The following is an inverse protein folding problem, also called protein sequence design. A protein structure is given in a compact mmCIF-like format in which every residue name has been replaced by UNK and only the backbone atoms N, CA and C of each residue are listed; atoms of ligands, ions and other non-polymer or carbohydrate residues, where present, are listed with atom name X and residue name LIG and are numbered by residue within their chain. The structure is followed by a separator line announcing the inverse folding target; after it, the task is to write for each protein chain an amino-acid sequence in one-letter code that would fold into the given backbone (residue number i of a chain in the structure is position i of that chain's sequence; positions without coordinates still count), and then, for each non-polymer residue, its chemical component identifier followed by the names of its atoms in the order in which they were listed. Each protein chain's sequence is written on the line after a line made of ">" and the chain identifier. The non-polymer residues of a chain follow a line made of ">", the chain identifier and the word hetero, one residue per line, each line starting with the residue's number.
data_IF_401311018405
#
_entry.id   IF_401311018405
#
_cell.length_a   1.000
_cell.length_b   1.000
_cell.length_c   1.000
_cell.angle_alpha   90.00
_cell.angle_beta   90.00
_cell.angle_gamma   90.00
#
_symmetry.space_group_name_H-M   'P 1'
#
loop_
_entity.id
_entity.type
_entity.pdbx_description
1 polymer ?
#
# COMPACT_ATOMS: atom_id res chain seq x y z
N UNK A 1 -17.58 -0.82 1.67
CA UNK A 1 -17.68 -2.06 0.56
C UNK A 1 -18.53 -1.32 -0.60
N UNK A 2 -17.85 -0.76 -1.59
CA UNK A 2 -18.03 -0.96 -2.54
C UNK A 2 -18.72 -2.41 -3.87
N UNK A 3 -19.72 -2.02 -4.39
CA UNK A 3 -20.43 -3.32 -5.41
C UNK A 3 -19.41 -2.59 -6.55
N UNK A 4 -19.58 -3.55 -7.18
CA UNK A 4 -18.95 -3.64 -8.97
C UNK A 4 -20.11 -2.80 -9.71
N UNK A 5 -20.04 -1.20 -10.08
CA UNK A 5 -21.01 -0.42 -10.62
C UNK A 5 -20.54 0.05 -11.51
N UNK A 6 -20.51 -0.28 -12.94
CA UNK A 6 -20.22 -0.04 -14.64
C UNK A 6 -20.56 1.18 -14.72
N UNK A 7 -21.79 1.24 -14.07
CA UNK A 7 -22.87 2.44 -14.86
C UNK A 7 -22.12 4.08 -13.92
N UNK A 8 -22.22 3.81 -12.95
CA UNK A 8 -22.00 5.07 -11.65
C UNK A 8 -20.36 4.97 -12.22
N UNK A 9 -19.45 4.22 -12.29
CA UNK A 9 -18.01 4.58 -12.46
C UNK A 9 -17.88 5.44 -14.40
N UNK A 10 -18.60 5.10 -14.99
CA UNK A 10 -18.66 5.63 -16.66
C UNK A 10 -19.15 7.29 -16.00
N UNK A 11 -20.42 7.30 -15.20
CA UNK A 11 -21.16 8.63 -14.69
C UNK A 11 -19.56 9.69 -14.20
N UNK A 12 -19.12 8.80 -13.09
CA UNK A 12 -17.91 9.58 -12.51
C UNK A 12 -16.48 9.83 -13.50
N UNK A 13 -16.46 9.08 -14.38
CA UNK A 13 -15.55 9.06 -15.26
C UNK A 13 -16.19 10.51 -16.06
N UNK A 14 -17.37 10.41 -16.79
CA UNK A 14 -17.87 11.71 -17.58
C UNK A 14 -17.79 13.28 -16.49
N UNK A 15 -18.10 13.08 -15.26
CA UNK A 15 -18.42 14.28 -14.51
C UNK A 15 -16.94 14.45 -14.50
N UNK A 16 -15.95 13.57 -13.77
CA UNK A 16 -14.60 14.29 -14.33
C UNK A 16 -14.18 14.30 -15.24
N UNK A 17 -14.78 14.17 -16.55
CA UNK A 17 -14.14 14.68 -18.31
C UNK A 17 -13.60 14.11 -18.70
N UNK A 18 -13.29 12.58 -18.93
CA UNK A 18 -13.14 11.36 -19.51
C UNK A 18 -13.90 10.66 -19.81
N UNK A 19 -15.46 11.70 -20.25
CA UNK A 19 -16.20 10.73 -21.23
C UNK A 19 -15.60 10.15 -22.85
N UNK A 20 -14.63 10.75 -23.22
CA UNK A 20 -14.11 10.15 -23.93
C UNK A 20 -12.93 9.18 -24.16
N UNK A 21 -12.82 8.54 -22.74
CA UNK A 21 -12.07 7.62 -22.28
C UNK A 21 -10.74 8.38 -21.38
N UNK A 22 -10.14 7.56 -20.90
CA UNK A 22 -8.35 8.22 -20.21
C UNK A 22 -7.66 6.65 -20.70
N UNK A 23 -6.12 7.24 -20.55
CA UNK A 23 -5.17 6.60 -21.11
C UNK A 23 -4.39 7.03 -19.34
N UNK A 24 -3.67 5.55 -19.35
CA UNK A 24 -2.87 5.59 -18.08
C UNK A 24 -1.92 4.25 -17.51
N UNK A 25 -0.54 4.32 -17.02
CA UNK A 25 -0.07 3.06 -16.81
C UNK A 25 0.24 2.79 -15.78
N UNK A 26 -0.23 1.06 -15.44
CA UNK A 26 0.21 0.67 -14.23
C UNK A 26 1.76 -0.15 -13.73
N UNK A 27 2.50 0.87 -13.21
CA UNK A 27 3.56 -0.10 -13.38
C UNK A 27 3.64 -0.85 -12.18
N UNK A 28 4.82 -2.00 -12.25
CA UNK A 28 4.87 -2.94 -11.28
C UNK A 28 6.78 -3.60 -11.30
N UNK A 29 6.67 -4.03 -10.23
CA UNK A 29 8.39 -4.65 -10.44
C UNK A 29 8.28 -5.75 -10.72
N UNK A 30 9.34 -6.20 -11.58
CA UNK A 30 9.65 -7.48 -12.35
C UNK A 30 10.23 -8.45 -10.98
N UNK A 31 9.38 -9.28 -10.21
CA UNK A 31 9.99 -9.83 -9.33
C UNK A 31 9.57 -11.80 -9.32
N UNK A 32 10.06 -12.36 -7.96
CA UNK A 32 10.07 -13.71 -8.25
C UNK A 32 8.35 -13.99 -8.09
N UNK A 33 7.57 -13.16 -8.14
CA UNK A 33 5.82 -13.32 -7.46
C UNK A 33 5.48 -12.67 -8.97
N UNK A 34 5.06 -13.47 -9.54
CA UNK A 34 4.06 -13.47 -10.89
C UNK A 34 2.38 -12.59 -10.40
N UNK A 35 2.58 -12.50 -9.44
CA UNK A 35 0.76 -11.98 -8.45
C UNK A 35 1.06 -10.36 -9.58
N UNK A 36 2.35 -9.84 -9.17
CA UNK A 36 2.06 -8.24 -9.02
C UNK A 36 1.35 -7.81 -10.44
N UNK A 37 2.20 -8.97 -11.62
CA UNK A 37 1.26 -8.74 -12.74
C UNK A 37 -0.13 -9.01 -13.31
N UNK A 38 -0.41 -10.32 -12.91
CA UNK A 38 -2.03 -10.46 -13.22
C UNK A 38 -2.97 -9.86 -12.12
N UNK A 39 -2.02 -9.06 -11.23
CA UNK A 39 -3.35 -8.08 -10.50
C UNK A 39 -3.52 -6.94 -11.36
N UNK A 40 -2.06 -6.28 -11.65
CA UNK A 40 -2.16 -5.12 -12.78
C UNK A 40 -2.80 -5.78 -13.88
N UNK A 41 -3.05 -7.02 -14.47
CA UNK A 41 -3.80 -6.66 -15.94
C UNK A 41 -4.94 -7.08 -15.64
N UNK A 42 -5.47 -7.62 -14.45
CA UNK A 42 -7.07 -7.60 -13.60
C UNK A 42 -7.52 -6.51 -14.27
N UNK A 43 -6.70 -5.82 -13.25
CA UNK A 43 -7.11 -3.87 -13.08
C UNK A 43 -7.19 -3.18 -14.57
N UNK A 44 -6.32 -3.36 -15.20
CA UNK A 44 -6.64 -3.38 -16.46
C UNK A 44 -7.46 -3.84 -17.21
N UNK A 45 -8.07 -4.81 -17.33
CA UNK A 45 -8.94 -5.91 -17.89
C UNK A 45 -10.66 -4.72 -17.63
N UNK A 46 -10.06 -4.89 -15.90
CA UNK A 46 -11.37 -4.26 -15.04
C UNK A 46 -11.80 -2.61 -15.63
N UNK A 47 -10.94 -1.89 -15.84
CA UNK A 47 -10.76 -0.63 -15.89
C UNK A 47 -11.21 -0.31 -17.40
N UNK A 48 -11.09 -1.23 -18.12
CA UNK A 48 -11.65 -1.28 -19.53
C UNK A 48 -12.57 -1.33 -20.09
N UNK A 49 -13.34 -2.08 -19.23
CA UNK A 49 -14.99 -1.89 -19.12
C UNK A 49 -15.74 -0.93 -19.05
N UNK A 50 -15.01 0.15 -18.44
CA UNK A 50 -15.68 1.67 -18.19
C UNK A 50 -14.78 2.68 -18.92
N UNK A 51 -13.89 2.27 -20.09
CA UNK A 51 -13.70 3.22 -20.98
C UNK A 51 -11.97 3.75 -20.65
N UNK A 52 -11.40 3.17 -19.73
CA UNK A 52 -9.90 3.69 -19.25
C UNK A 52 -9.49 2.58 -20.11
N UNK A 53 -7.92 3.11 -20.88
CA UNK A 53 -6.57 1.97 -21.55
C UNK A 53 -6.07 2.19 -20.18
N UNK A 54 -5.50 1.24 -19.87
CA UNK A 54 -4.97 1.06 -18.91
C UNK A 54 -3.57 0.04 -19.60
N UNK A 55 -1.94 0.61 -19.85
CA UNK A 55 -1.04 0.23 -19.85
C UNK A 55 -0.31 -0.52 -18.48
N UNK A 56 -0.17 -1.95 -18.87
CA UNK A 56 0.70 -2.71 -17.73
C UNK A 56 1.92 -2.12 -18.43
N UNK A 57 3.03 -1.63 -17.58
CA UNK A 57 4.20 -1.56 -17.57
C UNK A 57 4.98 -2.01 -16.79
N UNK A 58 5.91 -3.41 -17.12
CA UNK A 58 7.06 -3.77 -16.83
C UNK A 58 8.23 -3.26 -16.34
N UNK A 59 8.90 -2.17 -15.38
CA UNK A 59 10.29 -1.86 -15.44
C UNK A 59 11.10 -3.27 -15.32
N UNK A 60 12.45 -2.95 -16.16
CA UNK A 60 13.47 -3.91 -16.78
C UNK A 60 14.10 -4.18 -15.36
N UNK A 61 14.13 -3.48 -14.15
CA UNK A 61 14.42 -3.74 -12.76
C UNK A 61 14.17 -3.10 -11.99
N UNK A 62 14.48 -3.32 -10.26
CA UNK A 62 14.18 -2.62 -9.27
C UNK A 62 14.53 -1.67 -9.55
N UNK A 63 16.16 -1.49 -9.75
CA UNK A 63 16.36 0.33 -10.01
C UNK A 63 15.56 1.44 -10.96
N UNK A 64 15.35 0.51 -12.30
CA UNK A 64 14.23 1.76 -12.50
C UNK A 64 12.97 1.85 -12.47
N UNK A 65 12.23 0.54 -11.49
CA UNK A 65 11.20 1.34 -10.94
C UNK A 65 10.85 1.92 -9.88
N UNK A 66 12.13 2.39 -9.05
CA UNK A 66 12.89 2.77 -7.69
C UNK A 66 13.03 4.39 -8.80
N UNK A 67 13.63 4.75 -9.70
CA UNK A 67 13.69 5.94 -10.34
C UNK A 67 12.23 6.41 -10.80
N UNK A 68 11.43 5.34 -11.51
CA UNK A 68 9.85 5.91 -11.74
C UNK A 68 9.64 6.06 -10.38
N UNK A 69 9.16 5.67 -9.45
CA UNK A 69 8.52 5.74 -7.94
C UNK A 69 8.89 6.70 -6.94
N UNK A 70 10.19 7.62 -7.06
CA UNK A 70 10.58 8.93 -7.08
C UNK A 70 10.58 9.70 -7.78
N UNK A 71 10.36 9.58 -9.14
CA UNK A 71 10.06 10.81 -9.83
C UNK A 71 8.57 11.52 -9.59
N UNK A 72 8.26 10.87 -8.04
CA UNK A 72 6.99 12.00 -7.43
C UNK A 72 5.77 11.68 -8.39
N UNK A 73 4.67 12.79 -7.82
CA UNK A 73 3.09 12.11 -8.37
C UNK A 73 3.32 12.28 -9.65
N UNK A 74 4.02 13.03 -10.45
CA UNK A 74 3.68 13.22 -11.81
C UNK A 74 4.10 11.86 -13.02
N UNK A 75 5.26 11.29 -12.25
CA UNK A 75 5.85 10.72 -12.78
C UNK A 75 4.91 8.96 -13.30
N UNK A 76 4.00 8.66 -12.51
CA UNK A 76 3.53 7.78 -12.56
C UNK A 76 1.88 7.80 -12.17
N UNK A 77 0.86 7.20 -13.12
CA UNK A 77 -1.02 6.94 -12.34
C UNK A 77 -1.26 5.90 -11.39
N UNK A 78 -0.38 4.80 -11.81
CA UNK A 78 -0.75 3.82 -10.86
C UNK A 78 0.02 3.04 -10.69
N UNK A 79 0.82 2.38 -9.59
CA UNK A 79 2.42 1.77 -9.18
C UNK A 79 1.42 0.54 -8.36
N UNK A 80 2.39 -0.75 -8.47
CA UNK A 80 2.16 -1.61 -7.44
C UNK A 80 3.45 -1.54 -6.22
N UNK A 81 2.51 -1.71 -5.30
CA UNK A 81 3.92 -1.67 -4.24
C UNK A 81 3.96 -2.32 -3.08
N UNK A 82 4.43 -2.59 -2.17
CA UNK A 82 4.43 -3.41 -0.64
C UNK A 82 5.15 -2.17 0.70
N UNK A 83 3.67 -2.47 1.80
CA UNK A 83 4.29 -1.40 3.00
C UNK A 83 3.85 -2.74 3.99
N UNK A 84 5.36 -2.22 4.82
CA UNK A 84 5.09 -3.03 6.16
C UNK A 84 4.89 -2.43 6.82
N UNK A 85 3.85 -3.27 7.69
CA UNK A 85 2.95 -2.90 8.97
C UNK A 85 3.59 -3.13 10.31
N UNK A 86 4.61 -2.99 10.62
CA UNK A 86 5.73 -3.31 11.91
C UNK A 86 4.57 -3.14 12.90
N UNK A 87 4.53 -3.99 13.77
CA UNK A 87 3.66 -4.00 15.00
C UNK A 87 2.94 -2.67 15.27
N UNK A 88 3.30 -1.31 15.05
CA UNK A 88 2.43 -0.64 15.60
C UNK A 88 2.04 0.62 14.23
N UNK A 89 0.81 0.61 13.79
CA UNK A 89 0.42 1.48 12.87
C UNK A 89 1.19 2.95 12.87
N UNK A 90 1.41 3.69 13.78
CA UNK A 90 2.36 4.81 13.64
C UNK A 90 3.54 4.48 12.94
N UNK A 91 4.75 3.11 13.07
CA UNK A 91 5.94 3.11 12.15
C UNK A 91 5.26 2.59 10.99
N UNK A 92 4.25 1.72 10.68
CA UNK A 92 3.73 1.25 9.59
C UNK A 92 3.30 1.84 8.42
N UNK A 93 1.80 2.53 9.42
CA UNK A 93 0.90 3.41 8.64
C UNK A 93 1.32 4.94 8.23
N UNK A 94 0.90 5.42 9.37
CA UNK A 94 1.06 6.42 9.45
C UNK A 94 2.04 7.32 8.33
N UNK A 95 3.07 7.45 8.28
CA UNK A 95 4.19 7.66 7.48
C UNK A 95 3.76 7.12 5.61
N UNK A 96 2.87 6.88 5.27
CA UNK A 96 2.50 6.55 3.95
C UNK A 96 0.98 7.28 3.87
N UNK A 97 0.57 7.89 4.88
CA UNK A 97 -0.57 8.94 4.60
C UNK A 97 -0.53 10.34 5.10
N UNK A 98 0.66 10.43 5.83
CA UNK A 98 0.47 12.21 6.42
C UNK A 98 1.05 12.99 5.63
N UNK A 99 0.56 14.47 5.02
CA UNK A 99 1.34 15.24 4.72
C UNK A 99 2.45 15.65 4.59
N UNK A 100 3.28 15.98 5.81
CA UNK A 100 4.36 15.78 5.73
C UNK A 100 5.14 15.03 5.75
N UNK A 101 5.03 13.80 5.25
CA UNK A 101 5.72 12.75 4.47
C UNK A 101 5.55 13.00 2.86
N UNK A 102 5.20 13.55 2.26
CA UNK A 102 4.98 13.51 0.80
C UNK A 102 6.65 14.37 0.46
N UNK A 103 7.67 13.58 0.41
CA UNK A 103 8.88 13.89 0.14
C UNK A 103 9.52 12.66 -0.82
N UNK A 104 10.82 12.54 -1.28
CA UNK A 104 11.05 11.66 -2.09
C UNK A 104 12.06 10.75 -1.34
N UNK A 105 11.35 9.63 -1.13
CA UNK A 105 12.26 8.38 -0.10
C UNK A 105 11.14 6.77 -0.05
N UNK A 106 11.95 6.55 0.23
CA UNK A 106 11.26 4.90 0.30
C UNK A 106 10.22 5.02 1.74
N UNK A 107 9.14 3.72 1.24
CA UNK A 107 8.19 4.31 2.25
C UNK A 107 7.51 4.92 3.19
N UNK A 108 7.16 6.26 2.52
CA UNK A 108 6.81 7.66 2.43
C UNK A 108 5.58 7.92 2.17
N UNK A 109 4.55 8.59 2.02
CA UNK A 109 3.55 9.25 1.41
C UNK A 109 3.85 9.76 -0.25
N UNK A 110 4.10 8.34 -0.80
CA UNK A 110 4.56 8.80 -2.25
C UNK A 110 3.14 8.87 -3.11
N UNK A 111 2.39 8.36 -3.06
CA UNK A 111 0.68 8.80 -3.45
C UNK A 111 0.71 10.42 -3.65
N UNK A 112 1.01 11.41 -2.99
CA UNK A 112 1.05 12.44 -2.63
C UNK A 112 -0.51 12.87 -2.12
N UNK A 113 -0.69 11.66 -1.30
CA UNK A 113 -2.17 12.19 -0.41
C UNK A 113 -2.43 12.95 0.43
N UNK A 114 -3.20 13.98 0.57
CA UNK A 114 -2.90 15.06 1.81
C UNK A 114 -4.65 15.31 2.08
N UNK A 115 -4.98 14.66 3.34
CA UNK A 115 -6.35 15.24 3.83
C UNK A 115 -5.81 15.37 5.68
N UNK A 116 -6.01 17.09 6.12
CA UNK A 116 -5.72 17.19 7.33
C UNK A 116 -6.54 16.70 8.05
N UNK A 117 -7.74 16.13 8.13
CA UNK A 117 -7.90 15.52 8.85
C UNK A 117 -7.68 14.22 9.38
N UNK A 118 -7.15 13.67 8.43
CA UNK A 118 -6.21 12.36 8.31
C UNK A 118 -5.33 12.53 9.15
N UNK A 119 -4.55 13.16 9.35
CA UNK A 119 -3.32 13.85 9.82
C UNK A 119 -3.30 14.09 11.53
N UNK A 120 -4.39 14.75 11.28
CA UNK A 120 -4.88 15.31 13.06
C UNK A 120 -5.51 13.59 13.46
N UNK A 121 -6.04 12.41 13.07
CA UNK A 121 -6.46 11.80 13.47
C UNK A 121 -4.72 10.47 13.76
N UNK A 122 -4.24 10.45 12.78
CA UNK A 122 -2.73 9.89 12.72
C UNK A 122 -2.14 9.95 13.90
N UNK A 123 -1.77 11.76 14.14
CA UNK A 123 -0.86 12.75 15.44
C UNK A 123 -1.95 12.22 16.41
N UNK A 124 -3.10 12.22 17.00
CA UNK A 124 -3.88 11.73 18.28
C UNK A 124 -3.81 10.76 18.59
N UNK A 125 -4.12 9.43 17.26
CA UNK A 125 -3.35 8.31 18.15
C UNK A 125 -2.40 7.74 17.84
N UNK A 126 -1.27 8.32 17.93
CA UNK A 126 -0.01 8.17 18.24
C UNK A 126 0.35 8.71 19.47
N UNK A 127 -0.39 9.58 19.74
CA UNK A 127 -0.34 10.05 21.50
C UNK A 127 -0.63 9.63 22.45
N UNK A 128 -2.28 8.59 22.20
CA UNK A 128 -3.11 7.83 22.83
C UNK A 128 -2.58 6.61 23.32
N UNK A 129 -2.65 6.74 24.43
CA UNK A 129 -2.38 5.89 25.07
C UNK A 129 -3.57 4.58 25.70
N UNK A 130 -4.52 4.99 25.64
CA UNK A 130 -5.67 4.09 25.56
C UNK A 130 -5.68 3.00 24.72
N UNK A 131 -6.10 2.25 24.93
CA UNK A 131 -6.51 1.27 23.75
C UNK A 131 -7.43 1.41 22.93
N UNK A 132 -8.97 2.17 23.36
CA UNK A 132 -10.09 2.09 23.42
C UNK A 132 -10.35 3.06 22.78
N UNK A 133 -9.68 4.13 23.26
CA UNK A 133 -9.37 5.72 22.75
C UNK A 133 -8.54 5.57 21.23
N UNK A 134 -7.76 4.91 21.19
CA UNK A 134 -6.57 4.64 20.41
C UNK A 134 -7.48 4.20 18.89
N UNK A 135 -8.00 3.00 18.97
CA UNK A 135 -8.63 2.15 18.40
C UNK A 135 -9.67 3.16 17.83
N UNK A 136 -10.35 3.66 18.24
CA UNK A 136 -12.01 4.55 17.52
C UNK A 136 -10.81 5.77 16.91
N UNK A 137 -9.91 6.17 17.11
CA UNK A 137 -9.34 6.98 16.49
C UNK A 137 -9.12 6.73 14.58
N UNK A 138 -8.18 5.76 15.09
CA UNK A 138 -7.90 4.18 13.90
C UNK A 138 -9.16 4.20 12.84
N UNK A 139 -10.12 3.16 13.67
CA UNK A 139 -11.27 3.22 13.26
C UNK A 139 -12.12 4.43 11.90
N UNK A 140 -11.96 5.38 12.87
CA UNK A 140 -12.19 6.80 11.85
C UNK A 140 -11.55 6.69 10.65
N UNK A 141 -10.24 6.96 10.71
CA UNK A 141 -9.56 7.15 9.59
C UNK A 141 -9.89 6.49 8.78
N UNK A 142 -9.43 4.49 8.62
CA UNK A 142 -9.86 3.67 8.08
C UNK A 142 -11.49 3.98 7.16
N UNK A 143 -12.40 4.59 7.88
CA UNK A 143 -13.36 5.32 7.11
C UNK A 143 -13.03 6.12 6.21
N UNK A 144 -12.74 7.25 6.74
CA UNK A 144 -12.26 7.97 5.76
C UNK A 144 -10.96 7.66 4.51
N UNK A 145 -10.36 6.97 4.93
CA UNK A 145 -9.35 6.52 3.42
C UNK A 145 -9.74 5.48 3.06
N UNK A 146 -10.91 4.59 2.99
CA UNK A 146 -12.07 3.61 2.57
C UNK A 146 -12.85 4.03 1.61
N UNK A 147 -13.02 5.39 1.64
CA UNK A 147 -13.69 5.98 0.53
C UNK A 147 -13.08 6.86 -0.26
N UNK A 148 -11.94 7.32 0.16
CA UNK A 148 -10.77 8.19 -0.92
C UNK A 148 -10.22 7.17 -1.88
N UNK A 149 -9.57 6.34 -1.07
CA UNK A 149 -8.71 5.20 -1.70
C UNK A 149 -7.87 5.94 -2.28
N UNK A 150 -6.30 6.45 -1.55
CA UNK A 150 -4.86 6.58 -1.58
C UNK A 150 -4.26 5.34 -1.87
N UNK A 151 -4.87 4.39 -1.52
CA UNK A 151 -4.19 2.98 -1.74
C UNK A 151 -5.27 2.15 -1.70
N UNK A 152 -5.20 0.76 -2.64
CA UNK A 152 -5.86 -0.06 -2.82
C UNK A 152 -5.28 -1.04 -2.56
N UNK A 153 -5.47 -1.64 -1.45
CA UNK A 153 -5.16 -2.87 -0.40
C UNK A 153 -5.72 -4.30 -0.86
N UNK A 154 -4.70 -4.67 -1.80
CA UNK A 154 -5.03 -5.91 -2.21
C UNK A 154 -5.08 -7.33 -1.33
N UNK A 155 -4.06 -7.66 -0.42
CA UNK A 155 -3.96 -8.63 -0.26
C UNK A 155 -2.96 -8.47 0.84
N UNK A 156 -2.81 -9.12 1.99
CA UNK A 156 -1.54 -9.37 2.99
C UNK A 156 -0.60 -10.28 2.74
N UNK A 157 0.39 -10.04 2.53
CA UNK A 157 1.53 -10.93 2.47
C UNK A 157 1.83 -11.45 3.87
N UNK A 158 1.73 -12.85 4.37
CA UNK A 158 2.41 -13.95 5.03
C UNK A 158 4.31 -13.41 4.77
N UNK A 159 4.94 -13.67 5.77
CA UNK A 159 5.91 -13.90 6.02
C UNK A 159 6.24 -15.34 6.32
N UNK A 160 7.02 -16.18 6.07
CA UNK A 160 7.27 -17.98 6.70
C UNK A 160 8.51 -17.77 6.97
N UNK A 161 8.90 -17.83 8.40
CA UNK A 161 10.53 -18.77 8.06
C UNK A 161 10.24 -20.27 8.91
N UNK A 162 11.33 -20.82 8.02
CA UNK A 162 11.58 -22.52 8.40
C UNK A 162 13.01 -22.46 9.01
N UNK A 163 13.40 -23.26 9.95
CA UNK A 163 14.44 -23.41 11.13
C UNK A 163 14.02 -25.22 11.02
N UNK A 164 15.11 -25.54 11.30
CA UNK A 164 15.71 -27.02 12.18
C UNK A 164 15.39 -27.79 13.09
N UNK A 165 14.87 -28.29 13.81
CA UNK A 165 13.69 -28.98 14.48
C UNK A 165 14.82 -28.46 15.71
N UNK A 166 16.17 -28.13 16.05
CA UNK A 166 17.13 -28.46 17.24
C UNK A 166 17.40 -26.80 17.55
N UNK A 167 16.82 -26.17 16.38
CA UNK A 167 16.73 -24.29 16.67
C UNK A 167 15.67 -23.91 17.69
N UNK A 168 15.68 -23.00 18.70
CA UNK A 168 14.93 -22.96 20.05
C UNK A 168 15.20 -21.56 20.06
N UNK A 169 13.55 -21.31 20.36
CA UNK A 169 13.57 -19.95 20.78
C UNK A 169 13.70 -19.08 19.80
N UNK A 170 13.19 -19.39 18.37
CA UNK A 170 13.40 -18.19 17.45
C UNK A 170 12.42 -17.35 17.68
N UNK A 171 12.21 -15.97 17.56
CA UNK A 171 11.52 -14.92 17.29
C UNK A 171 10.29 -15.03 17.03
N UNK A 172 9.19 -14.75 17.46
CA UNK A 172 7.79 -14.80 16.80
C UNK A 172 7.10 -13.42 16.77
N UNK A 173 7.75 -12.37 17.18
CA UNK A 173 7.20 -11.02 16.90
C UNK A 173 6.98 -10.90 15.72
N UNK A 174 6.35 -9.44 15.59
CA UNK A 174 5.42 -8.42 14.10
C UNK A 174 6.52 -8.35 13.19
N UNK A 175 7.99 -8.59 13.95
CA UNK A 175 9.28 -8.11 13.22
C UNK A 175 10.00 -9.24 12.38
N UNK A 176 9.20 -10.52 13.01
CA UNK A 176 9.88 -11.68 12.30
C UNK A 176 11.31 -12.05 12.15
N UNK A 177 11.83 -12.66 10.63
CA UNK A 177 13.21 -12.70 10.54
C UNK A 177 14.01 -10.89 11.17
N UNK A 178 13.88 -10.07 10.87
CA UNK A 178 14.02 -9.01 11.72
C UNK A 178 14.56 -8.64 13.23
N UNK A 179 13.65 -9.43 13.63
CA UNK A 179 13.54 -9.43 14.98
C UNK A 179 15.05 -9.62 15.64
N UNK A 180 15.56 -10.00 16.50
CA UNK A 180 17.41 -10.13 17.44
C UNK A 180 17.34 -11.61 17.41
N UNK A 181 17.91 -11.79 17.20
CA UNK A 181 18.42 -13.75 17.56
C UNK A 181 19.14 -14.03 18.82
N UNK A 182 19.36 -12.98 19.77
CA UNK A 182 19.73 -12.86 21.16
C UNK A 182 19.91 -14.06 21.89
N UNK A 183 18.48 -14.92 21.69
CA UNK A 183 17.95 -15.72 22.60
C UNK A 183 17.65 -16.74 21.89
N UNK A 184 18.17 -16.58 20.65
CA UNK A 184 17.94 -18.53 19.67
C UNK A 184 19.07 -19.13 20.60
N UNK A 185 19.01 -20.33 20.48
CA UNK A 185 20.31 -21.54 21.17
C UNK A 185 19.73 -22.85 20.33
N UNK A 186 20.49 -23.71 20.32
CA UNK A 186 20.71 -24.90 19.31
C UNK A 186 20.77 -26.12 20.86
N UNK A 187 19.49 -26.48 20.95
CA UNK A 187 19.48 -28.10 21.17
C UNK A 187 20.15 -29.54 21.12
N UNK A 188 21.20 -29.55 21.26
CA UNK A 188 22.37 -30.65 20.67
C UNK A 188 22.76 -31.47 22.05
#
# INVERSE_FOLDING_TARGET
>A
RYDVDLDKARALLAEAGYEDGLELKIHYIPGPNEQQLHVAEYIAAALSEVGVDAEVVQSADTGQWVGIFFGGPDAWQMTMTAYFNWGDPVIGVQRAYVCDNIVVSFFVNNSAYCNEQVDELLYAAAAESDFDARKALYDEFQEITAVELPFYNINAMPIFGAAQPDVMNLPTGPWGSLSGMENAWLDR
#
